data_IF_736011606692
#
_entry.id   IF_736011606692
#
_cell.length_a   1.000
_cell.length_b   1.000
_cell.length_c   1.000
_cell.angle_alpha   90.00
_cell.angle_beta   90.00
_cell.angle_gamma   90.00
#
_symmetry.space_group_name_H-M   'P 1'
#
loop_
_entity.id
_entity.type
_entity.pdbx_description
1 polymer ?
#
# COMPACT_ATOMS: atom_id res chain seq x y z
N UNK A 1 101.68 50.11 6.36
CA UNK A 1 102.43 49.96 5.03
C UNK A 1 102.54 48.58 4.38
N UNK A 2 101.72 48.44 3.13
CA UNK A 2 102.10 49.26 2.41
C UNK A 2 101.11 48.81 0.98
N UNK A 3 100.61 49.86 0.45
CA UNK A 3 99.34 49.87 -0.74
C UNK A 3 99.36 48.80 -1.51
N UNK A 4 97.85 48.88 -2.03
CA UNK A 4 97.48 48.48 -3.28
C UNK A 4 98.31 48.39 -4.70
N UNK A 5 97.88 47.50 -5.82
CA UNK A 5 98.20 48.52 -7.25
C UNK A 5 96.88 47.61 -7.38
N UNK A 6 96.67 48.42 -8.63
CA UNK A 6 95.20 48.35 -9.65
C UNK A 6 95.49 46.45 -10.55
N UNK A 7 94.19 46.42 -10.93
CA UNK A 7 93.52 45.50 -11.49
C UNK A 7 94.28 44.90 -12.73
N UNK A 8 94.00 44.28 -13.11
CA UNK A 8 93.70 42.72 -14.43
C UNK A 8 92.41 42.67 -14.14
N UNK A 9 91.72 42.43 -15.27
CA UNK A 9 90.10 42.06 -15.60
C UNK A 9 89.92 40.23 -15.59
N UNK A 10 89.44 39.33 -15.10
CA UNK A 10 88.89 38.48 -15.56
C UNK A 10 87.43 38.57 -15.69
N UNK A 11 86.96 38.32 -17.28
CA UNK A 11 85.52 37.95 -17.29
C UNK A 11 85.10 36.68 -17.17
N UNK A 12 83.90 36.79 -15.82
CA UNK A 12 82.41 36.13 -15.95
C UNK A 12 82.32 34.93 -16.56
N UNK A 13 82.11 33.52 -15.45
CA UNK A 13 81.03 33.21 -15.54
C UNK A 13 79.62 32.89 -14.79
N UNK A 14 78.91 33.79 -14.55
CA UNK A 14 77.75 33.68 -14.16
C UNK A 14 76.93 32.29 -14.22
N UNK A 15 77.17 30.74 -13.92
CA UNK A 15 75.78 29.58 -14.22
C UNK A 15 74.81 29.85 -12.88
N UNK A 16 73.89 30.69 -13.74
CA UNK A 16 72.68 31.10 -12.74
C UNK A 16 72.22 29.78 -12.44
N UNK A 17 72.08 29.37 -11.17
CA UNK A 17 71.02 28.21 -10.58
C UNK A 17 69.84 28.47 -10.45
N UNK A 18 68.91 28.42 -11.81
CA UNK A 18 67.71 28.19 -11.47
C UNK A 18 66.90 28.90 -10.89
N UNK A 19 66.02 29.48 -11.68
CA UNK A 19 64.98 30.38 -11.17
C UNK A 19 63.53 29.30 -11.10
N UNK A 20 62.63 29.18 -10.16
CA UNK A 20 61.53 28.21 -10.23
C UNK A 20 60.55 28.28 -11.81
N UNK A 21 60.22 27.39 -11.78
CA UNK A 21 59.28 27.75 -12.87
C UNK A 21 57.82 28.04 -12.14
N UNK A 22 57.36 28.85 -13.20
CA UNK A 22 56.26 29.44 -13.65
C UNK A 22 55.01 28.24 -12.89
N UNK A 23 54.05 28.78 -11.30
CA UNK A 23 53.08 28.09 -11.26
C UNK A 23 52.17 27.79 -12.73
N UNK A 24 51.37 26.22 -12.71
CA UNK A 24 50.73 26.63 -13.87
C UNK A 24 49.55 26.77 -13.67
N UNK A 25 49.06 27.22 -14.85
CA UNK A 25 47.95 28.65 -15.23
C UNK A 25 46.59 27.84 -14.21
N UNK A 26 46.03 29.05 -13.46
CA UNK A 26 45.12 28.75 -12.45
C UNK A 26 43.76 28.26 -13.24
N UNK A 27 43.14 27.23 -13.37
CA UNK A 27 41.38 26.92 -13.72
C UNK A 27 40.91 28.13 -13.90
N UNK A 28 40.52 27.86 -15.45
CA UNK A 28 38.95 29.65 -15.48
C UNK A 28 37.93 28.96 -14.72
N UNK A 29 37.72 29.44 -13.83
CA UNK A 29 36.30 29.05 -12.99
C UNK A 29 34.96 29.60 -14.70
N UNK A 30 34.33 28.26 -15.05
CA UNK A 30 33.69 29.01 -15.94
C UNK A 30 32.06 29.23 -15.02
N UNK A 31 31.80 30.25 -14.98
CA UNK A 31 30.76 31.00 -14.37
C UNK A 31 29.70 30.77 -15.26
N UNK A 32 28.69 29.97 -14.71
CA UNK A 32 26.98 29.59 -14.90
C UNK A 32 26.13 29.89 -14.42
N UNK A 33 25.38 30.73 -15.58
CA UNK A 33 24.56 31.85 -15.12
C UNK A 33 23.50 30.85 -14.61
N UNK A 34 23.47 31.24 -12.85
CA UNK A 34 22.47 30.80 -12.10
C UNK A 34 20.74 30.93 -12.70
N UNK A 35 20.20 31.58 -13.24
CA UNK A 35 18.76 31.66 -13.98
C UNK A 35 19.28 30.48 -14.95
N UNK A 36 20.19 30.09 -15.74
CA UNK A 36 20.10 29.30 -16.60
C UNK A 36 20.51 27.91 -16.48
N UNK A 37 20.73 27.57 -15.10
CA UNK A 37 20.21 26.39 -14.08
C UNK A 37 19.06 26.01 -13.73
N UNK A 38 18.71 27.26 -13.03
CA UNK A 38 17.09 27.28 -12.73
C UNK A 38 15.95 26.83 -13.87
N UNK A 39 16.34 27.92 -14.51
CA UNK A 39 14.95 27.37 -16.24
C UNK A 39 15.59 25.59 -16.48
N UNK A 40 16.91 25.48 -16.45
CA UNK A 40 17.26 23.95 -17.05
C UNK A 40 16.83 22.71 -16.48
N UNK A 41 16.36 22.97 -14.79
CA UNK A 41 16.07 22.55 -14.09
C UNK A 41 14.44 22.51 -14.10
N UNK A 42 14.20 23.62 -14.36
CA UNK A 42 12.77 24.21 -14.73
C UNK A 42 11.88 23.70 -15.54
N UNK A 43 12.28 23.60 -16.91
CA UNK A 43 11.99 22.60 -17.66
C UNK A 43 12.33 21.07 -17.96
N UNK A 44 13.36 20.41 -17.54
CA UNK A 44 13.37 18.82 -17.06
C UNK A 44 12.81 18.28 -15.83
N UNK A 45 12.42 19.52 -14.89
CA UNK A 45 11.31 18.79 -13.78
C UNK A 45 9.74 18.57 -14.69
N UNK A 46 9.38 19.96 -15.64
CA UNK A 46 8.26 20.18 -15.94
C UNK A 46 7.97 18.52 -16.95
N UNK A 47 8.83 18.65 -17.52
CA UNK A 47 8.84 17.58 -18.73
C UNK A 47 8.53 16.39 -17.83
N UNK A 48 9.85 15.98 -16.68
CA UNK A 48 9.30 14.33 -16.22
C UNK A 48 7.88 14.44 -15.25
N UNK A 49 7.86 15.25 -14.98
CA UNK A 49 5.89 15.92 -14.53
C UNK A 49 4.64 15.35 -15.29
N UNK A 50 5.34 16.01 -16.22
CA UNK A 50 4.23 15.73 -17.74
C UNK A 50 4.46 14.28 -17.86
N UNK A 51 5.63 13.62 -18.08
CA UNK A 51 5.66 12.47 -18.56
C UNK A 51 4.93 11.47 -17.14
N UNK A 52 4.91 11.51 -16.30
CA UNK A 52 4.55 10.91 -14.99
C UNK A 52 2.78 10.91 -15.08
N UNK A 53 2.48 12.29 -15.26
CA UNK A 53 0.79 11.89 -15.57
C UNK A 53 0.66 11.69 -16.49
N UNK A 54 1.08 11.56 -17.79
CA UNK A 54 0.56 11.17 -18.85
C UNK A 54 0.49 9.35 -18.71
N UNK A 55 1.21 9.05 -18.04
CA UNK A 55 1.53 7.09 -17.75
C UNK A 55 0.35 6.94 -16.81
N UNK A 56 0.31 7.81 -15.82
CA UNK A 56 -0.98 7.64 -14.66
C UNK A 56 -2.40 7.50 -15.53
N UNK A 57 -2.09 8.63 -16.48
CA UNK A 57 -3.64 8.88 -16.79
C UNK A 57 -4.10 8.13 -17.66
N UNK A 58 -3.08 7.16 -18.44
CA UNK A 58 -3.27 6.02 -19.39
C UNK A 58 -3.18 4.69 -18.76
N UNK A 59 -2.41 4.57 -17.15
CA UNK A 59 -2.70 3.02 -16.71
C UNK A 59 -3.72 3.23 -15.64
N UNK A 60 -4.03 4.31 -15.25
CA UNK A 60 -5.23 4.67 -14.23
C UNK A 60 -6.63 3.36 -14.32
N UNK A 61 -7.21 3.79 -15.32
CA UNK A 61 -8.51 2.92 -15.96
C UNK A 61 -8.07 1.44 -16.57
N UNK A 62 -6.97 1.12 -16.80
CA UNK A 62 -6.81 -0.64 -16.65
C UNK A 62 -6.37 -0.98 -15.11
N UNK A 63 -5.67 -0.38 -14.36
CA UNK A 63 -5.48 -0.44 -13.29
C UNK A 63 -7.58 -0.80 -12.37
N UNK A 64 -7.42 0.33 -12.31
CA UNK A 64 -9.10 0.79 -12.18
C UNK A 64 -10.14 -0.70 -12.10
N UNK A 65 -9.94 -1.22 -13.96
CA UNK A 65 -11.01 -2.07 -14.10
C UNK A 65 -10.25 -3.87 -13.50
N UNK A 66 -8.90 -3.88 -13.56
CA UNK A 66 -8.74 -4.86 -12.99
C UNK A 66 -8.98 -5.02 -11.59
N UNK A 67 -8.96 -4.09 -10.79
CA UNK A 67 -9.03 -4.23 -9.53
C UNK A 67 -10.86 -4.13 -9.03
N UNK A 68 -11.58 -3.84 -9.94
CA UNK A 68 -13.15 -3.87 -10.05
C UNK A 68 -13.24 -5.30 -10.09
N UNK A 69 -12.51 -6.24 -11.29
CA UNK A 69 -12.46 -7.67 -11.62
C UNK A 69 -11.97 -8.55 -10.37
N UNK A 70 -10.91 -7.64 -9.65
CA UNK A 70 -10.75 -8.53 -8.35
C UNK A 70 -11.18 -8.73 -7.51
N UNK A 71 -11.55 -7.38 -7.08
CA UNK A 71 -12.55 -7.09 -5.77
C UNK A 71 -14.01 -7.84 -6.15
N UNK A 72 -14.60 -8.08 -7.41
CA UNK A 72 -15.93 -8.61 -7.66
C UNK A 72 -15.43 -10.23 -7.47
N UNK A 73 -14.10 -10.72 -7.84
CA UNK A 73 -13.99 -12.24 -7.82
C UNK A 73 -13.37 -12.26 -6.66
N UNK A 74 -13.27 -11.79 -5.73
CA UNK A 74 -13.66 -11.67 -3.84
C UNK A 74 -14.13 -11.49 -3.40
N UNK A 75 -15.06 -11.14 -3.74
CA UNK A 75 -16.98 -11.26 -3.01
C UNK A 75 -17.27 -12.57 -3.56
N UNK A 76 -17.28 -13.40 -4.46
CA UNK A 76 -17.32 -14.65 -4.41
C UNK A 76 -16.75 -15.81 -4.03
N UNK A 77 -15.35 -15.20 -3.68
CA UNK A 77 -14.90 -16.32 -2.77
C UNK A 77 -14.90 -16.17 -1.25
N UNK A 78 -14.90 -14.61 -0.82
CA UNK A 78 -16.06 -14.52 0.28
C UNK A 78 -16.73 -15.15 1.05
N UNK A 79 -17.83 -15.50 0.24
CA UNK A 79 -19.31 -15.62 0.47
C UNK A 79 -19.55 -16.98 -1.09
N UNK A 80 -18.91 -18.02 -0.29
CA UNK A 80 -19.18 -19.18 -1.18
C UNK A 80 -20.49 -19.73 -1.09
N UNK A 81 -20.57 -20.10 -2.37
CA UNK A 81 -22.52 -20.88 -3.04
C UNK A 81 -23.02 -19.25 -2.87
N UNK A 82 -22.69 -18.31 -3.46
CA UNK A 82 -23.15 -16.87 -3.83
C UNK A 82 -23.29 -17.04 -5.34
N UNK A 83 -24.75 -17.28 -5.67
CA UNK A 83 -24.43 -17.52 -7.23
C UNK A 83 -24.80 -15.53 -7.88
N UNK A 84 -25.53 -14.72 -6.89
CA UNK A 84 -25.29 -13.30 -7.45
C UNK A 84 -25.09 -12.39 -5.84
N UNK A 85 -24.60 -11.28 -6.00
CA UNK A 85 -24.72 -10.42 -5.18
C UNK A 85 -25.59 -8.74 -5.15
N UNK A 86 -25.51 -8.35 -4.51
CA UNK A 86 -25.94 -6.89 -4.24
C UNK A 86 -24.62 -6.16 -3.73
N UNK A 87 -24.53 -4.68 -4.20
CA UNK A 87 -23.88 -3.54 -3.78
C UNK A 87 -24.87 -3.10 -3.02
N UNK A 88 -24.47 -2.49 -1.86
CA UNK A 88 -25.22 -1.83 -0.93
C UNK A 88 -24.65 -0.21 -0.03
N UNK A 89 -25.10 0.27 -0.12
CA UNK A 89 -23.64 1.58 0.65
C UNK A 89 -24.44 2.26 1.25
N UNK A 90 -23.18 2.81 2.49
CA UNK A 90 -23.44 3.13 3.79
C UNK A 90 -23.52 4.86 3.47
N UNK A 91 -24.86 4.99 3.84
CA UNK A 91 -24.77 6.23 3.50
C UNK A 91 -25.92 6.84 5.05
N UNK A 92 -25.05 7.93 6.11
CA UNK A 92 -25.47 8.78 7.00
C UNK A 92 -25.94 7.26 8.03
N UNK A 93 -25.23 6.37 8.31
CA UNK A 93 -26.12 5.24 8.94
C UNK A 93 -26.56 4.00 9.01
N UNK A 94 -27.07 4.33 7.55
CA UNK A 94 -28.15 3.15 6.93
C UNK A 94 -27.37 2.22 5.89
N UNK A 95 -27.91 1.34 5.61
CA UNK A 95 -27.33 0.79 4.05
C UNK A 95 -28.68 1.15 2.82
N UNK A 96 -27.99 1.85 1.78
CA UNK A 96 -28.71 1.82 0.98
C UNK A 96 -28.49 1.49 -0.29
N UNK A 97 -29.13 1.16 -1.39
CA UNK A 97 -29.48 0.60 -2.44
C UNK A 97 -28.62 1.37 -3.53
N UNK A 98 -28.83 2.56 -3.30
CA UNK A 98 -28.70 3.58 -4.98
C UNK A 98 -27.76 5.18 -3.94
N UNK A 99 -27.20 5.85 -4.76
CA UNK A 99 -26.77 6.61 -3.54
C UNK A 99 -27.45 8.50 -4.56
N UNK A 100 -26.88 8.92 -3.43
CA UNK A 100 -27.36 10.64 -4.02
C UNK A 100 -27.09 11.01 -4.98
N UNK A 101 -27.85 11.80 -5.64
CA UNK A 101 -27.21 12.36 -7.02
C UNK A 101 -25.72 13.11 -6.83
N UNK A 102 -25.02 13.10 -7.81
CA UNK A 102 -24.04 13.50 -7.93
C UNK A 102 -23.58 13.02 -7.30
N UNK A 103 -23.23 12.00 -6.08
CA UNK A 103 -22.41 11.27 -5.07
C UNK A 103 -21.39 10.74 -6.27
N UNK A 104 -20.20 10.06 -5.98
CA UNK A 104 -19.21 8.96 -6.07
C UNK A 104 -19.24 7.42 -5.52
N UNK A 105 -19.38 6.68 -5.99
CA UNK A 105 -19.32 5.48 -5.31
C UNK A 105 -18.42 5.16 -4.42
N UNK A 106 -17.19 5.69 -4.91
CA UNK A 106 -16.14 5.50 -4.36
C UNK A 106 -15.80 6.14 -3.03
N UNK A 107 -16.88 7.20 -2.88
CA UNK A 107 -16.76 8.27 -1.35
C UNK A 107 -17.24 7.51 -0.22
N UNK A 108 -18.26 6.37 -0.59
CA UNK A 108 -19.37 5.53 0.19
C UNK A 108 -18.43 4.04 0.37
N UNK A 109 -18.70 3.90 1.54
CA UNK A 109 -18.24 2.36 2.26
C UNK A 109 -19.21 1.60 1.66
N UNK A 110 -19.08 0.47 1.65
CA UNK A 110 -20.09 -1.10 0.28
C UNK A 110 -19.76 -2.19 1.12
N UNK A 111 -21.43 -2.43 0.75
CA UNK A 111 -21.58 -4.00 1.72
C UNK A 111 -21.97 -4.80 0.25
N UNK A 112 -21.37 -6.09 0.43
CA UNK A 112 -22.10 -6.79 -0.87
C UNK A 112 -22.70 -7.74 -0.34
N UNK A 113 -23.82 -7.90 -0.33
CA UNK A 113 -24.63 -9.08 0.00
C UNK A 113 -24.97 -10.07 -0.45
N UNK A 114 -24.65 -11.44 -0.49
CA UNK A 114 -24.65 -12.51 -1.11
C UNK A 114 -26.08 -13.32 -1.57
N UNK A 115 -26.35 -13.94 -2.29
CA UNK A 115 -27.57 -14.70 -2.38
C UNK A 115 -27.03 -16.05 -2.89
N UNK A 116 -27.88 -17.57 -2.43
CA UNK A 116 -27.71 -18.17 -3.26
C UNK A 116 -28.39 -18.38 -4.86
N UNK A 117 -29.03 -19.76 -5.43
CA UNK A 117 -29.78 -20.03 -7.12
C UNK A 117 -31.15 -19.40 -5.84
N UNK A 118 -31.30 -20.18 -4.97
CA UNK A 118 -32.78 -19.80 -4.43
C UNK A 118 -32.85 -18.67 -4.03
N UNK A 119 -32.83 -17.51 -3.75
CA UNK A 119 -32.62 -16.17 -3.30
C UNK A 119 -32.01 -15.88 -2.21
N UNK A 120 -32.40 -17.09 -1.39
CA UNK A 120 -31.68 -16.96 0.26
C UNK A 120 -30.76 -16.44 0.54
N UNK A 121 -30.38 -15.12 1.65
CA UNK A 121 -29.06 -14.48 2.03
C UNK A 121 -28.24 -15.54 2.38
N UNK A 122 -27.02 -15.39 2.20
CA UNK A 122 -25.99 -16.18 2.38
C UNK A 122 -25.34 -15.42 3.39
N UNK A 123 -24.50 -14.42 3.27
CA UNK A 123 -24.25 -13.26 4.52
C UNK A 123 -23.52 -11.91 3.81
N UNK A 124 -22.54 -11.23 4.06
CA UNK A 124 -22.45 -10.21 3.79
C UNK A 124 -20.73 -9.69 3.76
N UNK A 125 -20.40 -9.60 2.70
CA UNK A 125 -18.89 -9.21 2.49
C UNK A 125 -18.66 -7.69 2.49
N UNK A 126 -17.28 -6.92 3.02
CA UNK A 126 -17.23 -5.77 3.68
C UNK A 126 -15.87 -5.77 3.34
N UNK A 127 -14.95 -4.66 2.53
CA UNK A 127 -13.99 -4.76 2.90
C UNK A 127 -13.17 -3.17 4.10
N UNK A 128 -11.90 -3.72 4.56
CA UNK A 128 -11.21 -2.70 5.43
C UNK A 128 -9.91 -2.76 5.38
N UNK A 129 -9.18 -1.88 5.03
CA UNK A 129 -7.58 -1.83 5.32
C UNK A 129 -7.35 -0.78 6.75
N UNK A 130 -6.18 -1.42 7.13
CA UNK A 130 -5.47 -1.11 8.35
C UNK A 130 -4.13 -0.79 8.30
N UNK A 131 -3.40 -0.18 9.15
CA UNK A 131 -1.92 -0.23 8.88
C UNK A 131 -1.57 -0.96 9.87
N UNK A 132 -0.19 -2.48 8.44
CA UNK A 132 0.27 -3.24 8.52
C UNK A 132 1.70 -3.17 9.84
N UNK A 133 2.65 -3.79 9.42
CA UNK A 133 3.92 -3.60 10.00
C UNK A 133 4.64 -2.70 8.83
N UNK A 134 4.57 -2.93 7.71
CA UNK A 134 5.17 -1.98 6.62
C UNK A 134 4.15 -0.73 6.18
N UNK A 135 2.74 -1.60 5.63
CA UNK A 135 2.13 -0.41 4.74
C UNK A 135 0.62 -1.07 5.22
N UNK A 136 -0.27 -0.24 4.49
CA UNK A 136 -1.62 -0.65 4.63
C UNK A 136 -2.47 -2.11 4.13
N UNK A 137 -3.17 -3.20 5.22
CA UNK A 137 -3.23 -4.51 4.76
C UNK A 137 -5.18 -3.99 4.10
N UNK A 138 -5.43 -4.12 3.23
CA UNK A 138 -6.47 -4.09 2.35
C UNK A 138 -7.47 -5.62 2.59
N UNK A 139 -8.28 -6.02 3.37
CA UNK A 139 -8.76 -7.16 3.58
C UNK A 139 -10.45 -7.45 2.91
N UNK A 140 -10.62 -8.10 2.16
CA UNK A 140 -11.98 -8.42 2.32
C UNK A 140 -12.60 -9.11 2.94
N UNK A 141 -13.40 -9.79 3.61
CA UNK A 141 -13.96 -10.42 4.10
C UNK A 141 -15.65 -10.83 4.15
N UNK A 142 -16.10 -12.17 4.18
CA UNK A 142 -17.52 -12.93 4.32
C UNK A 142 -18.06 -13.43 5.45
N UNK A 143 -19.31 -12.77 5.95
CA UNK A 143 -19.71 -13.09 7.21
C UNK A 143 -20.74 -13.17 7.33
N UNK A 144 -21.43 -14.02 8.27
CA UNK A 144 -22.76 -14.05 8.47
C UNK A 144 -23.34 -12.99 9.82
N UNK A 145 -24.32 -11.76 9.52
CA UNK A 145 -24.44 -10.73 10.07
C UNK A 145 -25.40 -10.97 11.32
N UNK A 146 -26.07 -12.25 11.47
CA UNK A 146 -26.75 -12.48 12.76
C UNK A 146 -26.09 -13.34 13.73
N UNK A 147 -25.07 -14.22 13.48
CA UNK A 147 -24.31 -15.03 13.78
C UNK A 147 -22.70 -14.40 14.58
N UNK A 148 -22.58 -13.58 13.27
CA UNK A 148 -20.92 -13.49 13.41
C UNK A 148 -20.09 -14.47 13.46
N UNK A 149 -20.47 -15.92 12.88
CA UNK A 149 -19.92 -16.50 11.87
C UNK A 149 -19.15 -16.04 10.36
N UNK A 150 -17.61 -16.34 10.61
CA UNK A 150 -17.18 -15.88 9.19
C UNK A 150 -17.18 -17.26 7.95
N UNK A 151 -17.27 -16.57 6.77
CA UNK A 151 -17.37 -17.34 5.76
C UNK A 151 -16.17 -17.10 4.61
N UNK A 152 -15.11 -16.47 5.13
CA UNK A 152 -14.57 -16.67 4.61
C UNK A 152 -13.17 -15.24 4.23
N UNK A 153 -11.98 -14.78 4.40
CA UNK A 153 -11.45 -13.65 3.65
C UNK A 153 -10.45 -13.39 2.38
N UNK A 154 -10.44 -12.84 1.74
CA UNK A 154 -9.28 -12.47 0.92
C UNK A 154 -8.05 -11.29 0.99
N UNK A 155 -7.16 -11.49 1.02
CA UNK A 155 -6.12 -10.16 1.14
C UNK A 155 -6.26 -9.73 -0.25
N UNK A 156 -6.89 -8.70 -0.54
CA UNK A 156 -7.13 -7.36 -1.64
C UNK A 156 -5.30 -6.66 -2.03
N UNK A 157 -4.62 -5.73 -1.37
CA UNK A 157 -3.67 -5.26 -1.54
C UNK A 157 -2.95 -5.77 0.27
N UNK A 158 -1.70 -5.85 -0.09
CA UNK A 158 -0.50 -5.67 0.90
C UNK A 158 0.62 -5.79 0.58
N UNK A 159 1.53 -4.63 1.02
CA UNK A 159 2.89 -4.52 0.97
C UNK A 159 4.11 -4.97 2.31
N UNK A 160 3.16 -6.17 2.34
CA UNK A 160 4.05 -6.46 3.45
C UNK A 160 5.36 -7.34 2.90
N UNK A 161 6.11 -7.57 4.42
CA UNK A 161 7.50 -7.92 3.84
C UNK A 161 7.71 -9.46 3.13
N UNK A 162 8.57 -9.33 2.10
CA UNK A 162 7.83 -10.59 0.99
C UNK A 162 8.55 -11.75 1.73
N UNK A 163 8.14 -12.99 1.98
CA UNK A 163 9.06 -14.14 2.47
C UNK A 163 8.64 -14.28 4.42
N UNK A 164 7.71 -13.31 4.57
CA UNK A 164 7.39 -13.30 6.05
C UNK A 164 6.29 -12.75 6.10
N UNK A 165 5.70 -11.30 6.07
CA UNK A 165 4.33 -10.57 6.17
C UNK A 165 3.41 -10.86 4.83
N UNK A 166 3.78 -11.38 3.56
CA UNK A 166 3.04 -11.56 2.53
C UNK A 166 2.70 -13.24 2.86
N UNK A 167 3.09 -13.65 4.29
CA UNK A 167 2.18 -15.26 4.36
C UNK A 167 1.08 -14.99 4.61
N UNK A 168 0.33 -14.24 5.22
CA UNK A 168 -0.90 -13.81 5.31
C UNK A 168 -2.07 -13.68 4.14
N UNK A 169 -1.35 -14.00 3.16
CA UNK A 169 -2.22 -14.28 2.05
C UNK A 169 -1.71 -16.15 0.83
N UNK A 170 -0.63 -16.51 1.58
CA UNK A 170 -0.04 -17.26 0.91
C UNK A 170 0.66 -18.26 1.67
N UNK A 171 0.16 -18.46 2.72
CA UNK A 171 0.61 -19.54 3.66
C UNK A 171 -1.36 -20.12 3.54
N UNK A 172 -1.33 -21.51 3.25
CA UNK A 172 -2.78 -21.72 2.95
C UNK A 172 -3.69 -22.59 4.13
N UNK A 173 -3.03 -22.84 5.24
CA UNK A 173 -3.48 -23.61 6.55
C UNK A 173 -3.23 -21.90 7.26
N UNK A 174 -2.73 -20.79 7.30
CA UNK A 174 -3.42 -19.57 7.66
C UNK A 174 -4.55 -19.28 7.20
N UNK A 175 -4.98 -19.13 5.98
CA UNK A 175 -6.51 -18.64 5.01
C UNK A 175 -7.67 -19.56 5.18
N UNK A 176 -6.70 -20.94 5.09
CA UNK A 176 -7.62 -22.07 5.73
C UNK A 176 -8.87 -21.53 6.92
N UNK A 177 -8.34 -21.12 7.99
CA UNK A 177 -8.70 -20.97 9.21
C UNK A 177 -9.99 -20.17 9.36
N UNK A 178 -9.90 -19.05 8.31
CA UNK A 178 -10.79 -18.48 8.08
C UNK A 178 -12.20 -18.67 7.27
N UNK A 179 -12.03 -19.72 6.57
CA UNK A 179 -13.10 -20.67 5.59
C UNK A 179 -13.61 -21.29 6.57
N UNK A 180 -12.78 -21.99 7.91
CA UNK A 180 -13.29 -23.05 8.58
C UNK A 180 -14.17 -22.81 9.43
N UNK A 181 -15.06 -21.71 9.29
CA UNK A 181 -16.40 -20.96 10.27
C UNK A 181 -16.49 -20.53 11.44
N UNK A 182 -14.78 -19.75 11.55
CA UNK A 182 -14.71 -19.25 12.86
C UNK A 182 -15.43 -18.12 13.68
N UNK A 183 -15.93 -18.36 14.80
CA UNK A 183 -17.01 -17.39 15.42
C UNK A 183 -16.39 -16.10 15.97
N UNK A 184 -16.55 -14.91 15.59
CA UNK A 184 -16.32 -13.21 15.87
C UNK A 184 -16.65 -13.19 16.68
N UNK A 185 -16.09 -12.23 17.97
CA UNK A 185 -14.62 -11.57 17.69
C UNK A 185 -13.70 -12.80 17.30
N UNK A 186 -12.63 -12.71 16.16
CA UNK A 186 -11.35 -13.38 16.56
C UNK A 186 -10.47 -12.87 17.21
N UNK A 187 -9.90 -14.13 17.52
CA UNK A 187 -8.35 -14.22 18.47
C UNK A 187 -7.48 -14.44 18.35
N UNK A 188 -6.03 -14.20 17.90
CA UNK A 188 -5.44 -14.47 17.07
C UNK A 188 -4.01 -14.91 18.55
N UNK A 189 -3.64 -16.05 18.62
CA UNK A 189 -3.28 -17.18 19.06
C UNK A 189 -1.61 -17.31 18.41
N UNK A 190 -1.01 -17.63 19.40
CA UNK A 190 -0.19 -18.48 18.88
C UNK A 190 0.17 -19.78 18.38
N UNK A 191 0.62 -20.00 16.88
CA UNK A 191 0.60 -21.36 16.18
C UNK A 191 0.29 -22.53 17.26
N UNK A 192 -0.36 -23.31 17.35
CA UNK A 192 -0.37 -24.93 18.00
C UNK A 192 -0.90 -24.77 19.49
N UNK A 193 -1.47 -23.50 20.07
CA UNK A 193 -1.30 -23.20 21.04
C UNK A 193 -2.86 -22.85 21.83
N UNK A 194 -3.85 -23.19 20.74
CA UNK A 194 -5.20 -23.46 20.35
C UNK A 194 -5.83 -24.19 21.79
N UNK A 195 -6.64 -23.51 22.26
CA UNK A 195 -7.76 -24.32 23.49
C UNK A 195 -9.42 -24.96 22.86
N UNK A 196 -9.43 -24.48 21.56
CA UNK A 196 -10.42 -25.31 20.82
C UNK A 196 -11.68 -24.23 20.86
N UNK A 197 -11.15 -22.65 21.59
CA UNK A 197 -12.37 -21.95 21.12
C UNK A 197 -12.44 -21.22 19.73
N UNK A 198 -13.58 -21.06 19.50
CA UNK A 198 -14.28 -20.94 18.13
C UNK A 198 -14.17 -20.17 17.32
N UNK A 199 -13.15 -18.78 18.06
CA UNK A 199 -12.85 -17.74 17.34
C UNK A 199 -11.45 -17.47 17.53
N UNK A 200 -10.64 -19.24 17.03
CA UNK A 200 -9.23 -18.95 18.18
C UNK A 200 -8.83 -18.44 16.45
N UNK A 201 -7.16 -17.94 15.85
CA UNK A 201 -6.99 -17.94 14.81
C UNK A 201 -5.37 -18.06 15.14
N UNK A 202 -4.55 -19.41 14.80
CA UNK A 202 -2.84 -19.39 14.74
C UNK A 202 -2.47 -18.15 13.99
N UNK A 203 -1.93 -17.69 14.51
CA UNK A 203 -0.84 -16.17 14.26
C UNK A 203 0.64 -17.24 13.56
N UNK A 204 1.12 -16.61 12.16
CA UNK A 204 1.69 -16.98 11.22
C UNK A 204 3.14 -16.80 12.38
N UNK A 205 3.87 -17.91 12.15
CA UNK A 205 5.58 -17.65 12.81
C UNK A 205 6.41 -16.82 12.51
N UNK A 206 6.87 -16.12 12.91
CA UNK A 206 8.21 -14.83 11.91
C UNK A 206 7.07 -13.96 11.70
N UNK A 207 5.88 -14.17 11.26
CA UNK A 207 4.53 -12.81 10.85
C UNK A 207 3.56 -12.50 11.69
N UNK A 208 3.59 -12.11 13.29
CA UNK A 208 2.78 -12.35 14.37
C UNK A 208 2.16 -10.80 14.01
N UNK A 209 2.99 -10.02 13.60
CA UNK A 209 2.10 -8.70 13.88
C UNK A 209 1.25 -8.73 12.31
N UNK A 210 1.50 -9.07 11.00
CA UNK A 210 1.05 -8.92 10.41
C UNK A 210 -0.39 -9.90 10.70
N UNK A 211 -0.29 -11.27 11.37
CA UNK A 211 -1.54 -12.10 11.54
C UNK A 211 -2.44 -11.31 12.17
N UNK A 212 -1.68 -10.41 13.25
CA UNK A 212 -2.51 -9.73 13.99
C UNK A 212 -3.47 -8.81 13.19
N UNK A 213 -2.97 -8.11 12.74
CA UNK A 213 -3.53 -7.00 11.50
C UNK A 213 -4.87 -7.42 10.62
N UNK A 214 -4.46 -8.89 10.61
CA UNK A 214 -5.53 -9.08 9.63
C UNK A 214 -6.64 -9.95 10.66
N UNK A 215 -6.42 -9.90 11.84
CA UNK A 215 -7.17 -10.08 12.44
C UNK A 215 -8.42 -9.08 12.89
N UNK A 216 -7.55 -7.95 13.51
CA UNK A 216 -8.03 -6.95 13.66
C UNK A 216 -8.80 -5.99 12.91
N UNK A 217 -8.66 -6.65 11.19
CA UNK A 217 -9.35 -5.57 10.36
C UNK A 217 -10.70 -6.40 10.32
N UNK A 218 -10.82 -7.76 10.81
CA UNK A 218 -12.46 -8.48 10.13
C UNK A 218 -12.46 -7.74 11.59
N UNK A 219 -12.50 -8.41 12.70
CA UNK A 219 -12.94 -7.55 13.92
C UNK A 219 -13.45 -6.11 14.12
N UNK A 220 -12.73 -5.27 13.72
CA UNK A 220 -13.45 -4.03 13.42
C UNK A 220 -14.16 -3.36 12.49
N UNK A 221 -13.92 -4.24 11.38
CA UNK A 221 -14.86 -4.19 10.59
C UNK A 221 -15.83 -5.04 10.62
N UNK A 222 -16.16 -5.72 11.30
CA UNK A 222 -17.49 -6.42 11.90
C UNK A 222 -18.35 -5.42 12.56
N UNK A 223 -17.60 -4.75 13.47
CA UNK A 223 -17.74 -4.30 14.83
C UNK A 223 -18.51 -2.67 14.35
N UNK A 224 -18.13 -2.41 13.11
CA UNK A 224 -18.36 -1.28 12.65
C UNK A 224 -19.32 -1.26 11.50
N UNK A 225 -19.65 -2.42 10.96
CA UNK A 225 -21.12 -2.39 9.98
C UNK A 225 -22.19 -3.42 10.78
N UNK A 226 -21.90 -4.06 12.17
CA UNK A 226 -23.37 -4.88 12.78
C UNK A 226 -24.53 -3.61 12.96
N UNK A 227 -23.78 -2.81 14.00
CA UNK A 227 -25.26 -1.70 13.88
C UNK A 227 -26.08 -0.90 13.09
N UNK A 228 -25.18 -1.08 11.79
CA UNK A 228 -25.79 -0.62 10.21
C UNK A 228 -26.68 -2.08 9.56
N UNK A 229 -26.34 -3.04 9.90
CA UNK A 229 -27.09 -3.88 9.32
C UNK A 229 -27.76 -4.61 10.21
N UNK A 230 -28.40 -4.43 11.55
CA UNK A 230 -28.98 -4.85 12.47
C UNK A 230 -29.87 -3.40 12.08
N UNK A 231 -30.01 -2.63 11.13
CA UNK A 231 -30.98 -1.58 11.05
C UNK A 231 -31.88 -2.32 9.90
N UNK A 232 -31.21 -3.12 9.59
CA UNK A 232 -31.95 -3.97 8.54
C UNK A 232 -31.30 -4.09 6.73
N UNK A 233 -31.45 -4.95 6.11
CA UNK A 233 -31.20 -4.99 4.71
C UNK A 233 -31.95 -4.19 3.81
N UNK A 234 -31.90 -3.59 3.17
CA UNK A 234 -33.41 -2.92 1.99
C UNK A 234 -33.69 -4.06 1.35
N UNK A 235 -34.95 -4.37 1.29
CA UNK A 235 -35.87 -5.20 0.53
C UNK A 235 -35.02 -5.26 -1.01
N UNK A 236 -35.04 -6.17 -1.86
CA UNK A 236 -34.69 -6.23 -3.36
C UNK A 236 -35.95 -5.29 -4.07
N UNK A 237 -35.53 -3.86 -5.17
CA UNK A 237 -37.00 -3.56 -5.87
C UNK A 237 -37.22 -4.48 -6.59
N UNK A 238 -38.67 -5.01 -7.16
CA UNK A 238 -39.36 -5.63 -8.00
C UNK A 238 -38.68 -5.81 -9.26
#
# INVERSE_FOLDING_TARGET
MTERPDSDRIEVEVVDTGQPGAAPDEPVEVQVSTLRLVATLAVAGALAGLLIVLVNLHTKPIIDAYRAEQLRLAVYEVLPGAARYRTLYRVDGALQAELPEGAKAADFRQAYVGYDEAGEMLGVAVSRGESGFQDIVLVIFGFEPDTGVLLGMKVLESKETPGLGDKIFKDLDFVAQFFARPQTPLLSIKAGSGKGQPGEIDAITGATISSKVVVSIINNGIAEWQPVLDEGIPEEAP
#
